data_IF_993375392522
#
_entry.id   IF_993375392522
#
_cell.length_a   1.000
_cell.length_b   1.000
_cell.length_c   1.000
_cell.angle_alpha   90.00
_cell.angle_beta   90.00
_cell.angle_gamma   90.00
#
_symmetry.space_group_name_H-M   'P 1'
#
loop_
_entity.id
_entity.type
_entity.pdbx_description
1 polymer ?
#
# COMPACT_ATOMS: atom_id res chain seq x y z
N UNK A 1 11.49 -4.49 16.41
CA UNK A 1 10.25 -5.23 15.72
C UNK A 1 10.26 -4.09 14.61
N UNK A 2 10.26 -5.06 12.94
CA UNK A 2 10.78 -4.22 11.82
C UNK A 2 9.36 -4.40 11.00
N UNK A 3 8.12 -3.62 11.36
CA UNK A 3 6.93 -3.57 10.77
C UNK A 3 6.18 -1.93 10.07
N UNK A 4 5.88 -2.73 8.93
CA UNK A 4 5.49 -1.38 7.81
C UNK A 4 4.19 -1.30 8.00
N UNK A 5 3.05 -0.10 8.03
CA UNK A 5 2.08 -0.14 7.69
C UNK A 5 2.10 0.56 6.17
N UNK A 6 1.70 0.32 5.15
CA UNK A 6 1.95 0.64 3.81
C UNK A 6 -0.17 0.62 3.42
N UNK A 7 -0.04 1.80 2.05
CA UNK A 7 -1.39 2.19 1.79
C UNK A 7 -1.02 2.11 -0.05
N UNK A 8 -2.12 0.97 -0.32
CA UNK A 8 -2.20 1.15 -2.25
C UNK A 8 -3.57 2.33 -1.90
N UNK A 9 -2.85 3.23 -3.29
CA UNK A 9 -4.04 4.03 -2.74
C UNK A 9 -5.13 4.42 -3.99
N UNK A 10 -5.14 3.35 -4.56
CA UNK A 10 -6.07 3.18 -5.75
C UNK A 10 -7.19 3.99 -6.24
N UNK A 11 -6.83 4.94 -6.73
CA UNK A 11 -7.52 5.99 -7.45
C UNK A 11 -8.47 6.47 -5.96
N UNK A 12 -8.44 5.97 -4.72
CA UNK A 12 -9.38 7.14 -3.66
C UNK A 12 -9.36 8.40 -3.65
N UNK A 13 -10.48 9.20 -3.57
CA UNK A 13 -10.64 10.63 -3.68
C UNK A 13 -9.56 10.60 -2.28
N UNK A 14 -9.27 12.28 -2.35
CA UNK A 14 -8.91 13.02 -1.18
C UNK A 14 -9.33 12.92 -0.28
N UNK A 15 -10.66 13.17 0.19
CA UNK A 15 -11.15 13.16 1.93
C UNK A 15 -10.82 11.57 2.26
N UNK A 16 -10.45 10.16 1.84
CA UNK A 16 -10.13 8.94 1.79
C UNK A 16 -8.68 8.94 2.31
N UNK A 17 -7.70 9.37 1.86
CA UNK A 17 -6.67 9.71 1.90
C UNK A 17 -6.09 10.15 2.95
N UNK A 18 -6.71 11.55 3.04
CA UNK A 18 -7.05 12.62 4.09
C UNK A 18 -7.31 11.45 5.54
N UNK A 19 -8.06 11.13 5.24
CA UNK A 19 -8.70 10.78 6.56
C UNK A 19 -7.93 9.27 7.32
N UNK A 20 -7.48 8.54 6.67
CA UNK A 20 -5.59 7.55 6.74
C UNK A 20 -4.37 8.58 7.05
N UNK A 21 -4.57 8.87 6.43
CA UNK A 21 -3.43 9.94 6.28
C UNK A 21 -3.33 11.09 8.04
N UNK A 22 -4.52 11.72 8.70
CA UNK A 22 -4.79 12.21 9.86
C UNK A 22 -4.39 11.03 11.07
N UNK A 23 -5.21 10.06 10.48
CA UNK A 23 -5.19 8.81 12.25
C UNK A 23 -3.81 8.59 11.96
N UNK A 24 -3.28 8.39 11.20
CA UNK A 24 -1.43 7.89 11.28
C UNK A 24 -1.10 9.12 12.04
N UNK A 25 -0.98 10.46 11.55
CA UNK A 25 -0.44 11.76 11.71
C UNK A 25 -0.58 11.72 13.26
N UNK A 26 -2.34 11.73 13.71
CA UNK A 26 -2.47 11.37 15.04
C UNK A 26 -1.35 10.99 15.62
N UNK A 27 -0.70 9.82 15.47
CA UNK A 27 0.03 8.41 16.11
C UNK A 27 1.15 8.52 15.79
N UNK A 28 1.54 9.93 15.15
CA UNK A 28 3.10 9.36 15.25
C UNK A 28 3.86 8.39 14.25
N UNK A 29 2.84 7.27 13.34
CA UNK A 29 2.95 6.16 13.21
C UNK A 29 3.91 7.09 11.05
N UNK A 30 4.50 6.08 11.06
CA UNK A 30 5.10 6.40 9.67
C UNK A 30 4.35 5.13 8.97
N UNK A 31 4.50 5.16 7.54
CA UNK A 31 3.92 4.73 6.34
C UNK A 31 4.41 4.82 5.07
N UNK A 32 4.48 4.04 3.98
CA UNK A 32 4.61 4.29 3.04
C UNK A 32 3.44 3.71 1.79
N UNK A 33 3.32 4.92 0.96
CA UNK A 33 1.71 5.76 0.08
C UNK A 33 2.21 4.63 -1.46
N UNK A 34 1.56 4.01 -1.95
CA UNK A 34 1.79 3.64 -3.51
C UNK A 34 0.55 4.43 -3.83
N UNK A 35 1.58 5.15 -5.20
CA UNK A 35 0.43 6.77 -5.16
C UNK A 35 0.52 6.10 -6.73
N UNK A 36 -0.97 6.24 -7.24
CA UNK A 36 -1.76 5.72 -8.25
C UNK A 36 -2.18 6.85 -9.41
N UNK A 37 -2.35 8.21 -8.78
CA UNK A 37 -2.90 9.48 -9.34
C UNK A 37 -1.99 10.59 -9.04
N UNK A 38 -2.21 11.77 -9.59
CA UNK A 38 -1.88 13.35 -8.87
C UNK A 38 -3.08 13.80 -8.05
N UNK A 39 -3.10 14.11 -6.78
CA UNK A 39 -4.26 14.73 -6.54
C UNK A 39 -3.61 15.47 -5.13
N UNK A 40 -3.86 16.52 -4.14
CA UNK A 40 -3.91 17.47 -3.59
C UNK A 40 -3.62 17.33 -2.14
N UNK A 41 -4.35 15.71 -1.92
CA UNK A 41 -3.85 14.85 -0.78
C UNK A 41 -2.27 14.08 -1.24
N UNK A 42 -2.09 13.74 -1.84
CA UNK A 42 -0.83 13.28 -2.39
C UNK A 42 0.32 14.62 -1.75
N UNK A 43 -0.12 15.50 -2.37
CA UNK A 43 0.86 16.79 -2.35
C UNK A 43 0.94 17.00 -0.88
N UNK A 44 -0.23 17.22 0.31
CA UNK A 44 -0.44 17.14 1.74
C UNK A 44 0.69 15.78 2.19
N UNK A 45 0.47 14.43 1.82
CA UNK A 45 1.57 13.54 2.37
C UNK A 45 2.46 13.41 1.82
N UNK A 46 3.27 14.12 0.57
CA UNK A 46 4.69 14.71 0.27
C UNK A 46 5.12 15.97 1.19
N UNK A 47 4.38 16.91 2.39
CA UNK A 47 5.07 17.52 2.97
C UNK A 47 5.40 16.99 4.39
N UNK A 48 4.75 15.69 4.67
CA UNK A 48 5.46 15.00 5.59
C UNK A 48 6.67 14.08 5.56
N UNK A 49 7.75 13.96 4.69
CA UNK A 49 8.91 13.53 4.81
C UNK A 49 9.16 12.25 6.13
N UNK A 50 9.22 13.32 6.78
CA UNK A 50 9.31 12.63 8.30
C UNK A 50 8.51 11.40 8.54
N UNK A 51 7.23 11.63 8.19
CA UNK A 51 6.51 9.92 8.62
C UNK A 51 6.03 9.54 7.54
N UNK A 52 5.56 9.95 5.90
CA UNK A 52 5.36 9.13 4.86
C UNK A 52 6.51 9.31 3.45
N UNK A 53 6.66 8.23 3.14
CA UNK A 53 7.65 7.72 2.31
C UNK A 53 6.41 7.66 0.93
N UNK A 54 6.74 8.21 -0.33
CA UNK A 54 5.73 7.59 -1.31
C UNK A 54 6.52 7.12 -2.58
N UNK A 55 5.93 5.72 -2.55
CA UNK A 55 5.95 4.65 -4.04
C UNK A 55 5.59 4.81 -5.02
N UNK A 56 5.73 4.12 -6.18
CA UNK A 56 4.19 3.94 -7.43
C UNK A 56 3.16 2.88 -7.34
N UNK A 57 2.69 3.02 -7.42
CA UNK A 57 1.66 1.80 -7.78
C UNK A 57 1.30 1.47 -9.31
N UNK A 58 2.17 1.38 -10.37
CA UNK A 58 1.86 1.15 -11.80
C UNK A 58 0.48 0.20 -11.89
N UNK A 59 -0.09 0.36 -12.66
CA UNK A 59 -1.08 -0.46 -13.20
C UNK A 59 -0.74 -0.75 -14.58
N UNK A 60 -0.42 -2.30 -14.64
CA UNK A 60 0.52 -3.18 -16.10
C UNK A 60 -0.99 -3.23 -16.66
N UNK A 61 -2.21 -3.65 -16.25
CA UNK A 61 -3.34 -4.02 -17.18
C UNK A 61 -4.03 -3.29 -18.42
N UNK A 62 -3.83 -3.97 -18.91
CA UNK A 62 -4.99 -3.54 -20.37
C UNK A 62 -5.71 -2.47 -19.88
N UNK A 63 -5.74 -1.28 -20.46
CA UNK A 63 -6.42 -0.07 -20.65
C UNK A 63 -6.20 0.45 -19.76
N UNK A 64 -4.81 0.46 -18.85
CA UNK A 64 -4.61 1.45 -17.62
C UNK A 64 -4.86 3.00 -18.30
N UNK A 65 -4.98 3.99 -17.35
CA UNK A 65 -4.88 5.46 -17.54
C UNK A 65 -2.99 5.65 -16.97
N UNK A 66 -2.17 5.01 -17.13
CA UNK A 66 -1.04 5.03 -16.60
C UNK A 66 -0.03 4.80 -17.81
N UNK A 67 -0.46 4.07 -18.85
CA UNK A 67 0.07 3.91 -20.13
C UNK A 67 -0.22 2.87 -20.95
N UNK A 68 0.49 2.57 -22.39
CA UNK A 68 0.24 1.37 -23.01
C UNK A 68 0.88 -0.20 -22.95
N UNK A 69 2.44 0.82 -23.01
CA UNK A 69 3.67 -0.10 -22.67
C UNK A 69 4.21 0.02 -21.35
N UNK A 70 4.32 -0.84 -20.70
CA UNK A 70 5.48 -1.02 -19.66
C UNK A 70 6.38 -0.40 -19.19
N UNK A 71 7.13 0.34 -20.08
CA UNK A 71 7.50 1.60 -19.80
C UNK A 71 6.83 2.64 -19.70
N UNK A 72 5.96 3.08 -20.97
CA UNK A 72 5.15 4.06 -20.72
C UNK A 72 4.17 4.14 -19.23
N UNK A 73 3.81 2.94 -18.81
CA UNK A 73 3.12 2.98 -17.18
C UNK A 73 4.71 3.46 -15.94
N UNK A 74 5.53 2.86 -16.30
CA UNK A 74 6.68 3.37 -15.06
C UNK A 74 7.03 4.95 -15.18
N UNK A 75 7.19 5.14 -16.22
CA UNK A 75 7.79 6.50 -16.70
C UNK A 75 6.61 7.53 -16.16
N UNK A 76 5.10 7.09 -16.99
CA UNK A 76 3.67 7.90 -15.81
C UNK A 76 4.01 7.86 -14.31
N UNK A 77 4.22 7.05 -13.63
CA UNK A 77 4.04 6.19 -12.77
C UNK A 77 5.24 7.51 -11.90
N UNK A 78 6.51 7.30 -12.42
CA UNK A 78 7.32 8.20 -11.96
C UNK A 78 7.56 9.38 -11.81
N UNK A 79 6.51 10.04 -13.29
CA UNK A 79 6.25 11.51 -13.25
C UNK A 79 5.34 11.84 -12.03
N UNK A 80 4.65 11.11 -11.82
CA UNK A 80 3.98 11.72 -10.55
C UNK A 80 4.77 11.62 -9.30
N UNK A 81 5.86 10.73 -9.14
CA UNK A 81 6.12 10.35 -7.96
C UNK A 81 8.02 10.21 -7.92
N UNK A 82 8.86 11.47 -8.36
CA UNK A 82 9.68 10.91 -8.91
C UNK A 82 11.02 10.95 -8.25
N UNK A 83 10.64 10.66 -6.52
CA UNK A 83 11.53 10.62 -5.52
C UNK A 83 11.45 8.79 -5.30
N UNK A 84 10.59 8.48 -5.93
CA UNK A 84 10.46 7.04 -5.64
C UNK A 84 11.02 5.90 -5.64
N UNK A 85 11.29 5.22 -4.88
CA UNK A 85 12.80 4.19 -4.90
C UNK A 85 11.69 2.63 -4.41
N UNK A 86 10.27 2.68 -3.95
CA UNK A 86 9.55 1.44 -3.85
C UNK A 86 8.30 1.04 -4.97
N UNK A 87 7.97 0.10 -5.17
CA UNK A 87 6.90 -0.34 -6.03
C UNK A 87 5.86 -1.01 -5.61
N UNK A 88 4.88 -1.32 -5.62
CA UNK A 88 3.98 -2.55 -5.53
C UNK A 88 2.89 -2.20 -6.75
N UNK A 89 3.41 -3.08 -7.65
CA UNK A 89 1.84 -3.19 -8.72
C UNK A 89 0.61 -3.33 -8.34
N UNK A 90 0.31 -2.50 -9.27
CA UNK A 90 -1.38 -3.05 -9.20
C UNK A 90 -2.04 -4.58 -9.06
N UNK A 91 -2.81 -5.11 -8.44
CA UNK A 91 -3.13 -6.27 -8.80
C UNK A 91 -2.17 -7.35 -8.96
N UNK A 92 -1.33 -6.73 -8.14
CA UNK A 92 0.34 -7.43 -7.44
C UNK A 92 0.58 -8.32 -9.21
N UNK A 93 0.59 -7.80 -10.68
CA UNK A 93 0.71 -8.23 -11.89
C UNK A 93 2.33 -8.14 -11.66
N UNK A 94 3.11 -9.71 -11.64
CA UNK A 94 4.44 -9.07 -11.85
C UNK A 94 4.77 -10.83 -13.27
N UNK A 95 6.27 -10.09 -13.62
CA UNK A 95 6.42 -11.05 -14.59
C UNK A 95 8.12 -10.35 -14.68
N UNK A 96 8.80 -11.11 -15.39
CA UNK A 96 10.37 -10.89 -15.70
C UNK A 96 10.15 -9.44 -16.60
N UNK A 97 10.12 -9.62 -17.36
CA UNK A 97 9.59 -8.13 -18.59
C UNK A 97 9.04 -6.96 -17.50
N UNK A 98 8.42 -6.54 -16.53
CA UNK A 98 8.32 -5.79 -15.84
C UNK A 98 8.66 -5.55 -14.81
N UNK A 99 9.43 -6.57 -14.10
CA UNK A 99 10.62 -6.18 -12.84
C UNK A 99 11.75 -5.15 -13.87
N UNK A 100 12.24 -6.08 -14.92
CA UNK A 100 13.00 -5.79 -16.02
C UNK A 100 13.03 -3.79 -17.02
N UNK A 101 11.05 -3.98 -16.73
CA UNK A 101 10.99 -2.14 -17.23
C UNK A 101 10.96 -1.07 -16.01
N UNK A 102 10.76 -2.01 -14.73
CA UNK A 102 10.85 -1.55 -13.29
C UNK A 102 12.36 -0.69 -12.96
N UNK A 103 13.12 -1.41 -13.58
CA UNK A 103 14.25 -1.39 -13.25
C UNK A 103 15.06 -0.36 -14.52
N UNK A 104 14.39 -0.61 -15.37
CA UNK A 104 15.12 0.66 -16.03
C UNK A 104 15.38 2.16 -15.68
N UNK A 105 16.24 2.69 -16.05
CA UNK A 105 16.50 4.17 -15.51
C UNK A 105 17.31 4.08 -13.67
N UNK A 106 16.92 3.29 -13.17
CA UNK A 106 18.03 3.01 -11.89
C UNK A 106 16.99 3.74 -10.61
N UNK A 107 16.13 4.17 -10.62
CA UNK A 107 15.73 4.49 -9.71
C UNK A 107 14.70 3.59 -8.66
N UNK A 108 13.91 2.60 -9.42
CA UNK A 108 13.05 1.70 -8.25
C UNK A 108 14.15 0.69 -8.24
N UNK A 109 14.13 0.43 -6.50
CA UNK A 109 15.25 -0.86 -5.89
C UNK A 109 14.37 -2.08 -4.96
N UNK A 110 13.08 -1.83 -4.57
CA UNK A 110 12.31 -2.35 -3.80
C UNK A 110 10.91 -2.38 -4.09
N UNK A 111 10.80 -3.70 -4.48
CA UNK A 111 9.42 -4.37 -4.99
C UNK A 111 8.54 -5.58 -3.43
N UNK A 112 7.41 -4.68 -3.23
CA UNK A 112 6.70 -4.95 -2.44
C UNK A 112 5.27 -5.95 -2.79
N UNK A 113 5.38 -6.51 -4.10
CA UNK A 113 4.46 -7.18 -4.55
C UNK A 113 4.26 -8.61 -4.18
N UNK A 114 4.97 -9.22 -3.46
CA UNK A 114 4.94 -10.55 -2.69
C UNK A 114 4.44 -10.81 -2.26
N UNK A 115 3.36 -11.52 -1.99
CA UNK A 115 1.96 -11.64 -1.35
C UNK A 115 2.39 -12.96 -0.42
N UNK A 116 2.55 -12.78 0.64
CA UNK A 116 2.64 -14.13 1.37
C UNK A 116 1.30 -14.41 2.67
N UNK A 117 0.23 -14.59 2.15
CA UNK A 117 -0.54 -14.09 3.63
C UNK A 117 -0.66 -14.80 4.70
N UNK A 118 -0.61 -14.38 5.76
CA UNK A 118 -0.12 -14.74 7.21
C UNK A 118 0.91 -14.93 7.47
N UNK A 119 2.00 -15.29 7.07
CA UNK A 119 3.26 -16.20 6.82
C UNK A 119 3.79 -15.42 7.59
N UNK A 120 4.31 -16.94 9.01
CA UNK A 120 5.30 -16.55 10.42
C UNK A 120 6.35 -16.06 10.26
N UNK A 121 6.92 -15.97 9.04
CA UNK A 121 8.56 -16.15 8.63
C UNK A 121 8.53 -15.63 7.15
N UNK A 122 9.00 -14.40 6.95
CA UNK A 122 9.73 -13.39 5.76
C UNK A 122 10.89 -12.98 5.28
N UNK A 123 11.46 -13.19 4.50
CA UNK A 123 12.90 -12.47 4.25
C UNK A 123 12.92 -11.74 3.53
N UNK A 124 13.37 -10.60 3.07
CA UNK A 124 13.74 -10.30 2.30
C UNK A 124 14.86 -10.93 1.33
N UNK A 125 14.38 -10.64 -0.22
CA UNK A 125 15.07 -11.79 -1.41
C UNK A 125 15.55 -10.61 -2.32
N UNK A 126 16.92 -11.02 -2.73
CA UNK A 126 17.51 -9.99 -4.41
C UNK A 126 17.20 -11.01 -5.47
N UNK A 127 16.36 -10.37 -6.44
CA UNK A 127 15.95 -10.88 -7.71
C UNK A 127 17.22 -9.86 -8.88
N UNK A 128 18.16 -10.63 -8.87
CA UNK A 128 18.41 -10.25 -9.82
C UNK A 128 17.96 -10.10 -11.57
N UNK A 129 18.03 -9.41 -12.71
CA UNK A 129 17.81 -9.60 -13.79
C UNK A 129 19.19 -9.07 -14.80
N UNK A 130 18.86 -9.02 -16.15
CA UNK A 130 19.69 -8.29 -16.98
C UNK A 130 19.51 -6.41 -16.51
N UNK A 131 18.43 -6.21 -15.97
CA UNK A 131 17.92 -4.58 -15.77
C UNK A 131 19.07 -4.09 -14.43
N UNK A 132 19.34 -5.28 -13.56
CA UNK A 132 20.15 -4.98 -12.42
C UNK A 132 19.85 -6.08 -10.91
N UNK A 133 19.57 -5.47 -9.66
CA UNK A 133 18.71 -5.93 -8.37
C UNK A 133 17.54 -5.37 -8.04
N UNK A 134 16.62 -5.79 -8.02
CA UNK A 134 15.43 -5.88 -7.31
C UNK A 134 15.47 -6.54 -5.67
N UNK A 135 15.35 -5.59 -4.91
CA UNK A 135 14.85 -6.24 -3.24
C UNK A 135 13.30 -6.12 -3.53
N UNK A 136 12.93 -7.68 -2.99
CA UNK A 136 11.96 -8.06 -3.04
C UNK A 136 11.63 -7.85 -1.47
N UNK A 137 10.68 -7.17 -0.33
CA UNK A 137 10.11 -7.88 0.67
C UNK A 137 8.70 -8.10 0.47
N UNK A 138 8.11 -9.33 0.92
CA UNK A 138 7.11 -10.05 1.20
C UNK A 138 6.05 -8.73 2.28
N UNK A 139 4.98 -9.16 1.70
CA UNK A 139 3.94 -8.51 2.62
C UNK A 139 3.38 -9.52 3.01
N UNK A 140 2.34 -9.22 4.57
CA UNK A 140 1.99 -10.49 5.04
C UNK A 140 0.40 -10.60 5.21
N UNK A 141 -0.21 -9.39 4.97
CA UNK A 141 -1.61 -9.19 5.15
C UNK A 141 -2.25 -7.96 4.42
N UNK A 142 -3.08 -7.95 4.16
CA UNK A 142 -4.21 -6.88 3.09
C UNK A 142 -5.39 -7.13 3.21
N UNK A 143 -5.78 -6.22 3.75
CA UNK A 143 -7.34 -5.76 4.11
C UNK A 143 -8.54 -6.67 2.84
N UNK A 144 -8.13 -6.34 1.73
CA UNK A 144 -9.52 -6.36 0.30
C UNK A 144 -9.12 -8.51 0.45
N UNK A 145 -7.61 -9.00 0.21
CA UNK A 145 -7.64 -10.02 0.17
C UNK A 145 -7.99 -11.16 1.44
N UNK A 146 -8.04 -10.68 2.60
CA UNK A 146 -8.98 -10.50 3.69
C UNK A 146 -10.22 -10.67 4.09
N UNK A 147 -10.93 -10.10 3.22
CA UNK A 147 -12.08 -10.07 2.69
C UNK A 147 -12.50 -11.43 1.67
N UNK A 148 -11.96 -11.93 1.30
CA UNK A 148 -12.28 -13.26 0.60
C UNK A 148 -11.59 -14.02 1.63
N UNK A 149 -11.12 -14.50 2.58
CA UNK A 149 -10.89 -15.48 3.70
C UNK A 149 -12.31 -16.00 4.14
N UNK A 150 -12.33 -17.49 4.65
CA UNK A 150 -13.34 -17.84 4.94
C UNK A 150 -12.85 -17.84 6.38
N UNK A 151 -12.07 -17.12 7.28
CA UNK A 151 -11.77 -17.15 8.19
C UNK A 151 -10.77 -15.55 8.98
N UNK A 152 -11.81 -14.21 7.89
CA UNK A 152 -10.51 -13.37 8.36
C UNK A 152 -10.01 -12.84 9.46
N UNK A 153 -8.78 -12.56 9.75
CA UNK A 153 -7.99 -12.21 10.65
C UNK A 153 -8.12 -10.26 10.68
N UNK A 154 -8.31 -10.26 11.48
CA UNK A 154 -9.01 -8.46 11.59
C UNK A 154 -8.18 -7.91 12.70
N UNK A 155 -7.74 -8.90 13.37
CA UNK A 155 -6.83 -8.78 14.57
C UNK A 155 -5.36 -8.76 13.97
N UNK A 156 -4.61 -7.83 12.96
CA UNK A 156 -3.23 -7.96 12.59
C UNK A 156 -2.16 -7.82 13.15
N UNK A 157 -2.53 -7.55 14.75
CA UNK A 157 -1.66 -7.09 15.62
C UNK A 157 -1.25 -8.54 15.75
N UNK A 158 -1.71 -9.58 15.99
CA UNK A 158 -1.46 -10.89 16.16
C UNK A 158 -0.15 -11.70 14.87
N UNK A 159 -0.10 -10.69 14.15
CA UNK A 159 1.13 -10.80 12.98
C UNK A 159 2.34 -10.17 13.02
N UNK A 160 2.53 -9.72 13.74
CA UNK A 160 3.66 -8.74 14.66
C UNK A 160 4.86 -9.31 15.23
N UNK A 161 4.91 -10.50 15.83
CA UNK A 161 5.70 -11.15 16.37
C UNK A 161 6.12 -12.39 15.11
N UNK A 162 5.64 -12.58 14.34
CA UNK A 162 6.45 -13.27 12.98
C UNK A 162 7.86 -12.83 12.79
N UNK A 163 9.12 -13.85 12.31
CA UNK A 163 9.98 -13.53 12.16
C UNK A 163 9.94 -12.42 10.63
N UNK A 164 10.69 -11.73 10.42
CA UNK A 164 11.38 -11.02 9.33
C UNK A 164 10.54 -9.78 9.62
N UNK A 165 10.72 -8.92 8.03
CA UNK A 165 9.69 -7.87 7.99
C UNK A 165 8.31 -7.86 7.71
N UNK A 166 7.75 -7.23 8.54
CA UNK A 166 6.11 -7.39 8.85
C UNK A 166 4.93 -6.14 8.27
N UNK A 167 5.11 -6.59 6.83
CA UNK A 167 4.35 -5.03 5.76
C UNK A 167 3.00 -5.80 6.15
N UNK A 168 2.13 -4.32 6.31
CA UNK A 168 0.99 -4.70 5.91
C UNK A 168 0.18 -3.66 5.10
N UNK A 169 -1.10 -3.94 4.16
CA UNK A 169 -1.48 -3.29 3.18
C UNK A 169 -2.59 -2.67 3.09
N UNK A 170 -2.98 -1.55 3.07
CA UNK A 170 -4.44 -0.99 3.20
C UNK A 170 -4.62 -0.28 2.06
N UNK A 171 -5.98 -0.22 1.99
CA UNK A 171 -6.74 0.89 0.73
C UNK A 171 -7.33 1.70 1.47
N UNK A 172 -7.27 3.34 1.07
CA UNK A 172 -8.03 4.45 1.97
C UNK A 172 -9.44 4.14 1.84
N UNK A 173 -9.97 3.49 0.36
CA UNK A 173 -11.42 3.24 0.29
C UNK A 173 -12.06 2.15 1.45
N UNK A 174 -10.87 1.36 2.05
CA UNK A 174 -11.51 0.26 2.56
C UNK A 174 -11.36 0.43 3.88
N UNK A 175 -10.74 1.68 4.14
CA UNK A 175 -10.15 2.36 5.85
C UNK A 175 -11.49 3.10 5.88
N UNK A 176 -11.79 3.91 4.79
CA UNK A 176 -12.75 4.79 5.03
C UNK A 176 -13.95 3.79 5.33
N UNK A 177 -14.37 3.18 4.83
CA UNK A 177 -15.83 2.59 4.94
C UNK A 177 -16.13 1.27 5.89
N UNK A 178 -14.72 0.66 6.56
CA UNK A 178 -14.19 -0.05 7.65
C UNK A 178 -14.72 -1.26 7.02
N UNK A 179 -14.41 -1.27 5.46
CA UNK A 179 -14.73 -2.34 4.99
C UNK A 179 -14.44 -3.90 5.54
N UNK A 180 -15.49 -4.85 5.93
CA UNK A 180 -15.38 -6.29 6.50
C UNK A 180 -15.73 -7.48 5.25
N UNK A 181 -16.11 -7.25 4.06
CA UNK A 181 -16.80 -7.63 2.73
C UNK A 181 -16.61 -6.72 1.84
N UNK A 182 -16.65 -7.79 0.61
CA UNK A 182 -16.67 -6.56 -0.99
C UNK A 182 -17.56 -6.07 -1.37
N UNK A 183 -18.76 -6.66 -0.65
CA UNK A 183 -20.38 -6.44 -0.86
C UNK A 183 -20.54 -4.74 -0.78
N UNK A 184 -20.68 -4.00 0.28
CA UNK A 184 -20.59 -3.11 0.15
C UNK A 184 -19.91 -2.25 -0.72
N UNK A 185 -18.50 -2.16 -0.83
CA UNK A 185 -17.71 -1.42 -2.02
C UNK A 185 -18.18 -1.67 -3.12
N UNK A 186 -18.66 -2.83 -3.46
CA UNK A 186 -19.25 -3.26 -4.90
C UNK A 186 -20.46 -2.49 -4.76
N UNK A 187 -21.75 -2.25 -4.39
CA UNK A 187 -22.54 -1.36 -4.31
C UNK A 187 -22.36 0.39 -4.27
N UNK A 188 -21.41 0.60 -3.73
CA UNK A 188 -21.08 1.94 -3.75
C UNK A 188 -20.17 2.74 -5.20
N UNK A 189 -19.48 1.77 -5.99
CA UNK A 189 -19.13 1.92 -6.92
C UNK A 189 -20.14 1.56 -8.34
N UNK A 190 -20.97 0.63 -7.82
CA UNK A 190 -22.76 1.10 -8.61
C UNK A 190 -23.08 2.49 -8.81
N UNK A 191 -23.25 2.96 -7.51
CA UNK A 191 -23.59 4.26 -7.47
C UNK A 191 -22.75 5.23 -8.26
N UNK A 192 -21.52 5.33 -8.62
CA UNK A 192 -20.58 6.17 -9.04
C UNK A 192 -19.08 5.97 -8.90
N UNK A 193 -18.22 6.61 -9.82
CA UNK A 193 -17.07 6.41 -10.22
C UNK A 193 -15.97 6.75 -8.59
N UNK A 194 -15.43 5.96 -8.33
CA UNK A 194 -14.94 6.32 -6.83
C UNK A 194 -14.00 7.75 -7.26
N UNK A 195 -13.38 8.17 -7.63
CA UNK A 195 -13.11 9.47 -7.66
C UNK A 195 -14.20 10.79 -7.38
N UNK A 196 -15.17 10.56 -7.82
CA UNK A 196 -16.41 11.49 -7.84
C UNK A 196 -17.14 11.54 -6.48
N UNK A 197 -17.01 10.34 -5.75
CA UNK A 197 -17.54 10.12 -4.63
C UNK A 197 -17.73 10.83 -3.79
N UNK A 198 -19.02 11.99 -3.07
CA UNK A 198 -18.97 12.70 -1.98
C UNK A 198 -18.87 12.02 -1.05
N UNK A 199 -18.23 12.28 0.02
CA UNK A 199 -18.27 11.97 1.46
C UNK A 199 -19.76 11.25 2.38
N UNK A 200 -20.67 11.93 1.57
CA UNK A 200 -21.77 11.99 2.28
C UNK A 200 -22.98 10.92 2.04
N UNK A 201 -22.20 10.29 0.33
CA UNK A 201 -23.20 9.33 -0.32
C UNK A 201 -22.42 7.90 -0.22
N UNK A 202 -21.43 8.27 1.03
CA UNK A 202 -20.41 6.65 1.37
C UNK A 202 -20.94 6.36 2.80
N UNK A 203 -21.97 7.13 3.40
CA UNK A 203 -22.70 7.01 4.60
C UNK A 203 -23.16 5.38 5.13
N UNK A 204 -23.78 5.34 3.97
CA UNK A 204 -24.43 3.53 4.29
C UNK A 204 -24.26 2.41 3.63
N UNK A 205 -22.77 2.62 3.41
CA UNK A 205 -21.69 1.40 3.42
C UNK A 205 -21.11 1.57 4.52
N UNK A 206 -20.69 2.31 5.16
CA UNK A 206 -19.77 1.96 6.08
C UNK A 206 -20.54 1.05 7.16
N UNK A 207 -19.52 0.02 7.58
CA UNK A 207 -19.70 -1.14 8.32
C UNK A 207 -19.33 -0.34 10.11
N UNK A 208 -19.95 -0.29 10.48
CA UNK A 208 -19.87 -0.30 12.21
C UNK A 208 -19.05 -0.87 13.51
N UNK A 209 -18.92 -2.64 12.49
CA UNK A 209 -18.66 -3.79 13.51
C UNK A 209 -17.35 -3.47 13.00
N UNK A 210 -16.22 -4.41 13.47
CA UNK A 210 -14.90 -5.32 13.32
C UNK A 210 -14.58 -4.95 11.28
N UNK A 211 -13.99 -4.66 10.61
CA UNK A 211 -13.33 -4.40 9.79
C UNK A 211 -12.45 -3.09 9.34
N UNK A 212 -11.87 -3.13 8.33
CA UNK A 212 -10.43 -2.76 7.97
C UNK A 212 -10.04 -1.34 8.18
N UNK A 213 -11.23 0.02 9.01
CA UNK A 213 -10.89 0.63 9.72
C UNK A 213 -10.41 0.55 11.22
N UNK A 214 -11.04 -1.03 12.30
CA UNK A 214 -10.66 -1.17 12.90
C UNK A 214 -9.18 -1.69 12.96
N UNK A 215 -8.49 -2.78 12.37
CA UNK A 215 -7.67 -3.73 12.39
C UNK A 215 -6.61 -2.12 11.78
N UNK A 216 -6.71 -1.52 10.95
CA UNK A 216 -6.05 -0.24 10.84
C UNK A 216 -5.39 0.77 12.19
N UNK A 217 -6.34 1.02 12.43
CA UNK A 217 -6.41 2.03 13.96
C UNK A 217 -5.39 0.93 14.66
N UNK A 218 -6.00 0.13 15.20
CA UNK A 218 -5.47 -0.75 16.35
C UNK A 218 -4.01 -1.25 15.89
N UNK A 219 -3.13 -1.61 14.24
CA UNK A 219 -2.10 -1.65 14.00
C UNK A 219 -1.43 -0.59 13.94
N UNK A 220 -2.19 0.72 13.79
CA UNK A 220 -1.10 1.93 14.24
C UNK A 220 -1.10 2.39 15.87
N UNK A 221 -2.00 2.06 16.40
CA UNK A 221 -1.74 2.30 18.01
C UNK A 221 -0.41 1.57 18.13
N UNK A 222 -0.89 0.41 17.64
CA UNK A 222 0.95 -0.37 18.31
C UNK A 222 1.84 -0.44 17.78
N UNK A 223 1.89 0.29 16.48
CA UNK A 223 3.30 0.98 16.35
C UNK A 223 3.69 2.45 16.69
N UNK A 224 3.01 2.56 17.03
CA UNK A 224 2.89 4.38 18.05
C UNK A 224 3.52 3.54 19.49
N UNK A 225 3.24 2.71 19.59
CA UNK A 225 3.59 2.57 21.24
C UNK A 225 5.53 2.01 21.25
N UNK A 226 5.73 1.46 20.20
CA UNK A 226 6.85 0.85 19.59
C UNK A 226 7.97 2.11 19.07
N UNK A 227 7.52 2.97 18.52
CA UNK A 227 8.37 4.16 18.09
C UNK A 227 7.99 4.13 16.59
N UNK A 228 6.45 4.29 16.26
CA UNK A 228 6.10 4.55 15.42
C UNK A 228 6.16 3.68 13.74
N UNK A 229 6.64 2.48 13.95
CA UNK A 229 6.57 0.79 12.86
C UNK A 229 7.84 1.76 11.81
N UNK A 230 8.00 1.47 10.73
CA UNK A 230 9.09 1.53 9.84
C UNK A 230 8.21 2.19 8.42
N UNK A 231 9.25 2.73 7.61
CA UNK A 231 8.93 2.76 6.18
C UNK A 231 9.22 1.47 5.35
N UNK A 232 8.62 1.59 3.58
CA UNK A 232 9.22 0.65 3.38
C UNK A 232 11.50 0.69 2.62
N UNK A 233 11.46 2.00 2.78
CA UNK A 233 13.04 2.80 2.60
C UNK A 233 13.78 2.49 3.54
N UNK A 234 13.19 2.34 5.09
CA UNK A 234 13.83 2.03 6.36
C UNK A 234 14.11 0.62 6.44
N UNK A 235 13.30 -0.37 5.43
CA UNK A 235 13.54 -1.78 5.47
C UNK A 235 14.43 -2.00 4.92
N UNK A 236 14.48 -1.45 3.89
CA UNK A 236 15.60 -1.74 2.76
C UNK A 236 16.68 -1.35 3.39
N UNK A 237 17.10 -0.66 3.55
CA UNK A 237 18.88 -0.25 4.92
C UNK A 237 19.01 -1.18 5.34
N UNK A 238 18.24 -1.68 6.14
CA UNK A 238 18.49 -2.95 7.47
C UNK A 238 18.59 -4.00 6.05
N UNK A 239 18.09 -4.52 4.91
CA UNK A 239 18.50 -5.82 4.82
C UNK A 239 19.65 -5.72 3.44
N UNK A 240 20.36 -3.96 3.47
CA UNK A 240 21.19 -4.16 2.77
C UNK A 240 22.40 -4.16 3.20
N UNK A 241 22.71 -3.86 4.88
CA UNK A 241 23.63 -3.67 5.51
C UNK A 241 23.57 -4.60 6.04
N UNK A 242 23.14 -5.45 6.14
CA UNK A 242 23.04 -7.17 6.69
C UNK A 242 23.69 -8.51 5.74
#
# INVERSE_FOLDING_TARGET
MTAALTLDVDWAPDFMIDAAADALLAREVRATWFVTHASAAIDRLRERPDLFELGIHPNFLAGSSHGETPQDVVAHCLALVPEARAVRTHCLLQSTPLHDALLEGGRIEVDVSLFLPRARSVEPVVQHSPGGRLLRLPYVWQDNMEMYSPDPLWDVGALLDGAGPRIFDFHPVHVWLNSAAFAPYERMKQAGPLPQIAPQETARYRNSGTGTMTAFLDLADRLAATGGGARICDLSAEAVGA
#
